data_IF_916792578225
#
_entry.id   IF_916792578225
#
_cell.length_a   1.000
_cell.length_b   1.000
_cell.length_c   1.000
_cell.angle_alpha   90.00
_cell.angle_beta   90.00
_cell.angle_gamma   90.00
#
_symmetry.space_group_name_H-M   'P 1'
#
loop_
_entity.id
_entity.type
_entity.pdbx_description
1 polymer ?
#
# COMPACT_ATOMS: atom_id res chain seq x y z
N UNK A 1 66.25 -5.50 -55.25
CA UNK A 1 64.89 -6.30 -54.73
C UNK A 1 64.24 -6.07 -53.44
N UNK A 2 63.43 -5.71 -53.53
CA UNK A 2 62.77 -4.89 -52.08
C UNK A 2 61.44 -6.00 -52.33
N UNK A 3 61.76 -6.71 -50.68
CA UNK A 3 60.32 -6.77 -50.64
C UNK A 3 59.22 -6.66 -49.94
N UNK A 4 57.96 -6.32 -49.92
CA UNK A 4 57.06 -5.47 -49.03
C UNK A 4 57.16 -6.69 -47.49
N UNK A 5 56.75 -5.91 -46.53
CA UNK A 5 56.49 -6.68 -45.28
C UNK A 5 55.00 -6.20 -45.69
N UNK A 6 54.02 -7.18 -45.11
CA UNK A 6 52.33 -7.29 -45.60
C UNK A 6 52.28 -7.38 -43.77
N UNK A 7 52.45 -6.49 -42.85
CA UNK A 7 51.91 -6.30 -41.86
C UNK A 7 50.46 -6.95 -41.50
N UNK A 8 50.00 -7.89 -41.21
CA UNK A 8 48.07 -8.54 -40.80
C UNK A 8 48.43 -7.67 -40.01
N UNK A 9 46.96 -7.07 -40.08
CA UNK A 9 46.26 -6.27 -38.65
C UNK A 9 45.43 -7.22 -38.59
N UNK A 10 45.10 -8.18 -37.29
CA UNK A 10 44.42 -9.03 -36.58
C UNK A 10 43.31 -7.65 -36.42
N UNK A 11 41.84 -7.81 -36.18
CA UNK A 11 40.77 -7.34 -35.68
C UNK A 11 40.86 -7.97 -34.51
N UNK A 12 40.92 -7.14 -32.99
CA UNK A 12 41.04 -7.30 -31.96
C UNK A 12 38.85 -7.02 -31.59
N UNK A 13 38.90 -7.89 -31.58
CA UNK A 13 37.06 -8.02 -31.34
C UNK A 13 37.04 -8.06 -30.01
N UNK A 14 36.69 -6.53 -29.34
CA UNK A 14 36.51 -6.80 -27.99
C UNK A 14 34.71 -6.79 -27.81
N UNK A 15 34.28 -8.19 -27.37
CA UNK A 15 33.20 -8.51 -26.82
C UNK A 15 33.03 -7.68 -25.62
N UNK A 16 31.88 -6.91 -25.58
CA UNK A 16 31.57 -5.91 -24.88
C UNK A 16 30.27 -7.05 -24.34
N UNK A 17 30.91 -7.95 -23.30
CA UNK A 17 29.52 -8.57 -22.48
C UNK A 17 28.96 -7.89 -22.08
N UNK A 18 28.05 -7.16 -22.42
CA UNK A 18 26.41 -6.74 -21.57
C UNK A 18 26.34 -7.41 -20.44
N UNK A 19 26.35 -7.26 -19.18
CA UNK A 19 26.35 -7.64 -18.25
C UNK A 19 24.67 -7.69 -18.01
N UNK A 20 23.62 -8.18 -18.50
CA UNK A 20 22.45 -7.43 -18.24
C UNK A 20 21.98 -7.41 -16.91
N UNK A 21 21.63 -6.32 -16.16
CA UNK A 21 21.29 -6.81 -15.25
C UNK A 21 20.10 -7.59 -14.51
N UNK A 22 21.37 -7.82 -13.08
CA UNK A 22 20.33 -8.92 -12.40
C UNK A 22 19.23 -8.10 -10.86
N UNK A 23 17.98 -9.00 -11.99
CA UNK A 23 16.74 -8.41 -11.22
C UNK A 23 16.66 -8.58 -9.33
N UNK A 24 16.85 -7.74 -8.87
CA UNK A 24 16.88 -7.50 -6.92
C UNK A 24 15.91 -7.12 -6.78
N UNK A 25 15.42 -8.29 -6.10
CA UNK A 25 14.11 -8.29 -5.10
C UNK A 25 14.12 -8.10 -3.68
N UNK A 26 14.19 -7.24 -2.98
CA UNK A 26 14.21 -6.88 -1.38
C UNK A 26 13.24 -6.56 -0.54
N UNK A 27 12.79 -7.60 0.73
CA UNK A 27 11.76 -7.21 1.55
C UNK A 27 11.89 -6.35 2.70
N UNK A 28 11.21 -4.87 2.16
CA UNK A 28 11.53 -4.03 3.10
C UNK A 28 11.00 -4.37 4.29
N UNK A 29 10.92 -3.96 5.73
CA UNK A 29 10.35 -3.80 6.70
C UNK A 29 9.02 -3.40 6.23
N UNK A 30 7.95 -4.10 7.21
CA UNK A 30 6.10 -3.37 7.13
C UNK A 30 5.88 -2.91 8.28
N UNK A 31 5.73 -1.95 8.52
CA UNK A 31 5.18 -1.32 10.15
C UNK A 31 4.01 -1.54 9.73
N UNK A 32 3.50 -2.72 11.37
CA UNK A 32 2.03 -3.02 11.35
C UNK A 32 2.26 -4.40 10.69
N UNK A 33 2.98 -4.91 10.27
CA UNK A 33 3.05 -6.37 9.89
C UNK A 33 3.97 -7.00 9.68
N UNK A 34 4.35 -7.76 10.82
CA UNK A 34 5.62 -8.69 10.89
C UNK A 34 5.57 -9.91 10.46
N UNK A 35 4.91 -10.39 9.83
CA UNK A 35 4.89 -11.60 9.37
C UNK A 35 5.19 -11.15 7.96
N UNK A 36 5.41 -10.48 7.03
CA UNK A 36 5.22 -9.96 5.83
C UNK A 36 6.21 -10.55 4.61
N UNK A 37 5.93 -11.89 4.03
CA UNK A 37 6.19 -12.21 2.89
C UNK A 37 6.44 -12.30 1.75
N UNK A 38 7.38 -11.96 0.68
CA UNK A 38 7.33 -12.10 -0.97
C UNK A 38 8.04 -13.25 -1.36
N UNK A 39 6.92 -14.09 -2.32
CA UNK A 39 7.52 -14.97 -3.38
C UNK A 39 8.08 -14.68 -4.39
N UNK A 40 9.41 -15.41 -4.71
CA UNK A 40 10.27 -15.06 -5.93
C UNK A 40 10.20 -15.98 -6.28
N UNK A 41 9.53 -15.83 -7.61
CA UNK A 41 9.51 -17.14 -8.68
C UNK A 41 10.50 -17.33 -9.88
N UNK A 42 11.15 -17.67 -10.50
CA UNK A 42 11.88 -18.06 -11.44
C UNK A 42 11.63 -19.04 -12.48
N UNK A 43 12.13 -19.05 -13.36
CA UNK A 43 11.90 -20.26 -14.44
C UNK A 43 12.03 -21.47 -13.79
N UNK A 44 13.16 -21.73 -13.22
CA UNK A 44 13.43 -22.99 -12.24
C UNK A 44 13.60 -22.59 -11.16
N UNK A 45 13.30 -21.64 -9.91
CA UNK A 45 13.77 -21.75 -8.52
C UNK A 45 12.54 -20.42 -8.25
N UNK A 46 12.59 -21.18 -7.14
CA UNK A 46 11.14 -20.48 -6.23
C UNK A 46 11.66 -20.57 -4.55
N UNK A 47 12.11 -18.92 -3.96
CA UNK A 47 11.98 -18.44 -2.87
C UNK A 47 11.29 -17.69 -2.34
N UNK A 48 11.33 -17.33 -1.16
CA UNK A 48 10.17 -16.76 0.10
C UNK A 48 11.20 -16.25 0.46
N UNK A 49 11.02 -14.72 0.72
CA UNK A 49 11.84 -13.75 1.35
C UNK A 49 10.54 -13.55 2.83
N UNK A 50 11.23 -13.51 4.05
CA UNK A 50 9.97 -13.79 5.11
C UNK A 50 10.57 -13.32 6.40
N UNK A 51 12.06 -12.48 6.11
CA UNK A 51 12.56 -11.10 6.77
C UNK A 51 12.73 -10.14 6.58
N UNK A 52 12.96 -8.77 7.33
CA UNK A 52 13.35 -7.27 6.68
C UNK A 52 14.91 -7.81 6.12
N UNK A 53 15.01 -7.17 4.86
CA UNK A 53 16.14 -7.06 3.95
C UNK A 53 16.82 -8.04 3.99
N UNK A 54 15.78 -9.26 3.45
CA UNK A 54 16.04 -10.34 2.62
C UNK A 54 16.29 -10.11 1.67
N UNK A 55 17.10 -10.79 0.39
CA UNK A 55 17.32 -10.36 -0.78
C UNK A 55 17.18 -10.96 -1.47
N UNK A 56 16.15 -11.15 -2.60
CA UNK A 56 16.41 -12.47 -4.02
C UNK A 56 16.67 -11.65 -4.87
N UNK A 57 18.20 -12.27 -5.64
CA UNK A 57 19.09 -11.78 -6.97
C UNK A 57 18.13 -12.90 -7.93
N UNK A 58 17.80 -12.33 -9.21
CA UNK A 58 17.45 -13.45 -10.08
C UNK A 58 18.63 -12.88 -11.31
N UNK A 59 19.43 -14.04 -11.57
CA UNK A 59 20.39 -13.72 -12.79
C UNK A 59 19.85 -14.38 -14.13
N UNK A 60 20.41 -14.04 -15.34
CA UNK A 60 19.67 -14.43 -16.61
C UNK A 60 19.59 -15.61 -16.63
N UNK A 61 19.66 -16.75 -16.40
CA UNK A 61 19.55 -17.85 -16.59
C UNK A 61 18.70 -18.49 -15.40
N UNK A 62 17.43 -17.50 -14.96
CA UNK A 62 16.92 -17.89 -13.82
C UNK A 62 16.99 -18.84 -12.47
N UNK A 63 18.65 -18.17 -11.91
CA UNK A 63 19.07 -18.64 -10.83
C UNK A 63 18.59 -17.89 -9.83
N UNK A 64 18.26 -18.18 -8.61
CA UNK A 64 17.68 -17.08 -7.61
C UNK A 64 19.37 -17.51 -6.43
N UNK A 65 19.37 -15.85 -6.14
CA UNK A 65 20.81 -16.01 -5.06
C UNK A 65 19.71 -15.70 -3.54
N UNK A 66 19.58 -16.36 -2.87
CA UNK A 66 19.48 -15.85 -1.52
C UNK A 66 20.39 -15.00 -0.59
N UNK A 67 20.00 -13.82 -0.21
CA UNK A 67 20.99 -12.88 0.36
C UNK A 67 20.65 -12.21 1.90
N UNK A 68 21.41 -12.09 2.30
CA UNK A 68 20.60 -10.88 3.49
C UNK A 68 21.56 -9.73 3.68
N UNK A 69 20.62 -8.15 3.53
CA UNK A 69 21.24 -7.20 3.41
C UNK A 69 20.77 -6.18 4.64
N UNK A 70 21.05 -4.65 4.57
CA UNK A 70 20.85 -3.81 5.72
C UNK A 70 19.88 -2.51 5.48
N UNK A 71 19.49 -1.54 6.21
CA UNK A 71 19.23 -1.03 6.00
C UNK A 71 19.47 0.51 5.57
N UNK A 72 21.83 0.20 6.05
CA UNK A 72 22.10 1.50 5.25
C UNK A 72 22.23 1.24 3.81
N UNK A 73 22.43 -0.34 3.09
CA UNK A 73 23.19 -0.45 2.01
C UNK A 73 21.54 -0.18 1.16
N UNK A 74 20.54 -0.68 1.62
CA UNK A 74 19.08 -0.01 1.26
C UNK A 74 18.87 1.00 1.07
N UNK A 75 19.37 2.02 1.94
CA UNK A 75 19.21 3.58 1.94
C UNK A 75 20.46 4.03 0.86
N UNK A 76 21.64 3.35 1.03
CA UNK A 76 22.60 4.18 -0.09
C UNK A 76 22.80 3.45 -1.57
N UNK A 77 21.31 2.79 -2.45
CA UNK A 77 21.09 1.92 -3.27
C UNK A 77 20.23 2.75 -3.63
N UNK A 78 19.02 2.83 -2.71
CA UNK A 78 17.53 3.01 -3.15
C UNK A 78 17.29 4.38 -2.61
N UNK A 79 17.96 5.60 -1.86
CA UNK A 79 17.59 5.86 -0.73
C UNK A 79 16.52 7.39 -2.05
N UNK A 80 17.24 7.83 -2.75
CA UNK A 80 16.14 8.77 -4.18
C UNK A 80 14.92 7.92 -4.46
N UNK A 81 14.91 6.71 -4.25
CA UNK A 81 13.35 6.13 -5.09
C UNK A 81 12.53 5.86 -3.82
N UNK A 82 13.52 6.23 -2.41
CA UNK A 82 12.27 5.54 -1.13
C UNK A 82 12.02 7.25 -1.24
N UNK A 83 12.55 8.07 -1.26
CA UNK A 83 12.38 9.41 -1.15
C UNK A 83 11.37 9.82 -1.10
N UNK A 84 11.04 9.43 -2.92
CA UNK A 84 9.92 10.11 -3.56
C UNK A 84 8.65 8.70 -3.49
N UNK A 85 8.56 8.19 -2.37
CA UNK A 85 7.51 7.15 -1.99
C UNK A 85 6.68 8.32 -1.53
N UNK A 86 4.96 7.71 -1.64
CA UNK A 86 4.04 8.31 -1.12
C UNK A 86 3.66 8.00 -0.09
N UNK A 87 3.89 8.64 1.22
CA UNK A 87 3.44 8.09 2.53
C UNK A 87 2.14 7.56 2.67
N UNK A 88 2.75 6.36 3.29
CA UNK A 88 1.78 5.02 3.43
C UNK A 88 0.12 5.63 4.59
N UNK A 89 -0.91 4.96 3.69
CA UNK A 89 -2.09 5.13 3.76
C UNK A 89 -2.41 5.48 5.94
N UNK A 90 -3.10 5.66 5.43
CA UNK A 90 -3.68 5.88 7.34
C UNK A 90 -4.95 5.51 7.04
N UNK A 91 -5.75 4.78 8.51
CA UNK A 91 -6.56 4.57 8.45
C UNK A 91 -7.10 4.69 9.52
N UNK A 92 -8.82 5.49 9.57
CA UNK A 92 -9.44 5.76 11.15
C UNK A 92 -10.32 5.45 11.07
N UNK A 93 -11.14 5.20 12.23
CA UNK A 93 -12.34 4.67 12.51
C UNK A 93 -13.05 5.83 13.09
N UNK A 94 -14.64 5.81 12.77
CA UNK A 94 -14.99 6.42 13.32
C UNK A 94 -16.60 5.95 13.71
N UNK A 95 -17.58 6.32 14.90
CA UNK A 95 -18.57 5.27 15.14
C UNK A 95 -20.02 6.32 15.15
N UNK A 96 -20.49 6.44 14.98
CA UNK A 96 -22.14 6.59 15.44
C UNK A 96 -22.94 6.33 16.17
N UNK A 97 -23.96 6.99 16.09
CA UNK A 97 -24.86 7.67 17.17
C UNK A 97 -26.13 6.07 16.47
N UNK A 98 -26.56 5.05 17.42
CA UNK A 98 -27.77 4.18 16.79
C UNK A 98 -29.16 4.98 16.14
N UNK A 99 -28.95 4.41 15.33
CA UNK A 99 -30.31 4.73 13.95
C UNK A 99 -29.58 5.60 13.46
N UNK A 100 -29.04 6.28 13.31
CA UNK A 100 -28.33 7.68 12.53
C UNK A 100 -27.23 7.66 11.85
N UNK A 101 -27.11 8.86 10.92
CA UNK A 101 -25.64 9.28 10.96
C UNK A 101 -24.88 10.41 11.73
N UNK A 102 -25.70 10.55 12.76
CA UNK A 102 -24.45 11.49 13.42
C UNK A 102 -23.41 10.61 14.44
N UNK A 103 -21.97 11.28 14.49
CA UNK A 103 -21.23 10.81 14.80
C UNK A 103 -21.17 11.09 16.43
N UNK A 104 -20.29 9.92 17.00
CA UNK A 104 -20.55 9.99 18.47
C UNK A 104 -19.71 11.36 18.86
N UNK A 105 -19.90 11.53 20.30
CA UNK A 105 -18.95 12.77 20.57
C UNK A 105 -17.54 12.39 20.83
N UNK A 106 -16.80 11.48 20.75
CA UNK A 106 -15.85 11.09 20.68
C UNK A 106 -14.99 11.08 19.34
N UNK A 107 -15.77 10.44 18.28
CA UNK A 107 -15.53 10.63 16.77
C UNK A 107 -15.62 11.67 16.42
N UNK A 108 -16.60 12.66 16.59
CA UNK A 108 -16.56 13.98 16.64
C UNK A 108 -15.35 14.92 17.08
N UNK A 109 -14.72 14.60 17.95
CA UNK A 109 -13.00 15.09 19.06
C UNK A 109 -12.20 14.30 17.57
N UNK A 110 -12.18 13.23 17.82
CA UNK A 110 -11.54 12.57 16.97
C UNK A 110 -10.98 12.75 15.05
N UNK A 111 -12.21 13.44 14.61
CA UNK A 111 -12.27 13.92 13.53
C UNK A 111 -11.72 15.41 13.46
N UNK A 112 -11.22 16.37 14.19
CA UNK A 112 -10.94 17.17 13.91
C UNK A 112 -9.30 16.99 13.73
N UNK A 113 -8.95 15.94 14.89
CA UNK A 113 -7.40 15.41 14.22
C UNK A 113 -7.07 14.88 13.40
N UNK A 114 -7.86 14.15 12.73
CA UNK A 114 -8.04 13.21 11.83
C UNK A 114 -7.69 14.67 10.42
N UNK A 115 -8.44 15.36 10.06
CA UNK A 115 -9.04 16.26 9.21
C UNK A 115 -7.36 17.27 9.45
N UNK A 116 -6.79 17.72 11.12
CA UNK A 116 -5.49 18.15 11.03
C UNK A 116 -4.18 17.42 10.25
N UNK A 117 -4.27 16.26 10.37
CA UNK A 117 -3.52 14.89 10.08
C UNK A 117 -3.70 15.18 8.43
N UNK A 118 -4.70 14.73 8.14
CA UNK A 118 -4.70 14.93 6.61
C UNK A 118 -4.76 15.62 5.87
N UNK A 119 -5.00 17.41 6.12
CA UNK A 119 -4.44 18.77 5.15
C UNK A 119 -2.79 18.88 4.98
N UNK A 120 -2.20 18.11 6.11
CA UNK A 120 -0.25 18.20 6.21
C UNK A 120 0.24 17.29 5.67
N UNK A 121 -0.54 16.38 4.51
CA UNK A 121 -0.61 15.54 3.74
C UNK A 121 -1.00 15.84 2.18
N UNK A 122 -0.15 17.12 1.37
CA UNK A 122 -0.17 17.06 0.00
C UNK A 122 -0.46 16.08 -0.73
N UNK A 123 -1.68 16.69 -1.67
CA UNK A 123 -1.86 15.74 -2.75
C UNK A 123 -2.80 14.33 -2.12
N UNK A 124 -2.98 13.98 -1.05
CA UNK A 124 -4.01 13.09 -0.23
C UNK A 124 -5.11 12.84 -0.62
N UNK A 125 -5.50 11.95 -0.99
CA UNK A 125 -7.05 11.61 -1.28
C UNK A 125 -7.78 11.16 0.13
N UNK A 126 -9.09 11.06 0.13
CA UNK A 126 -9.33 10.78 1.72
C UNK A 126 -11.08 9.64 0.73
N UNK A 127 -10.86 8.51 1.30
CA UNK A 127 -12.14 7.70 1.34
C UNK A 127 -13.11 7.11 2.12
N UNK A 128 -14.13 7.92 2.35
CA UNK A 128 -14.95 7.67 3.28
C UNK A 128 -15.72 6.30 3.15
N UNK A 129 -15.72 5.22 4.04
CA UNK A 129 -16.03 4.05 4.15
C UNK A 129 -17.28 3.69 5.16
N UNK A 130 -18.53 3.67 4.65
CA UNK A 130 -19.60 3.84 5.76
C UNK A 130 -19.96 2.45 6.18
N UNK A 131 -20.16 1.53 7.21
CA UNK A 131 -20.65 0.44 7.89
C UNK A 131 -21.92 0.33 8.31
N UNK A 132 -22.42 -0.74 8.83
CA UNK A 132 -23.64 -1.13 9.96
C UNK A 132 -23.46 -2.13 10.61
N UNK A 133 -24.07 -2.78 11.41
CA UNK A 133 -24.12 -4.11 12.26
C UNK A 133 -25.31 -4.72 11.45
N UNK A 134 -25.13 -5.67 11.89
CA UNK A 134 -26.45 -6.39 11.11
C UNK A 134 -28.03 -6.94 11.51
N UNK A 135 -28.13 -5.18 12.10
CA UNK A 135 -29.49 -5.01 12.41
C UNK A 135 -30.63 -4.79 11.14
N UNK A 136 -31.67 -5.13 11.01
CA UNK A 136 -32.18 -4.59 9.28
C UNK A 136 -32.10 -5.42 8.43
N UNK A 137 -32.53 -5.02 7.32
CA UNK A 137 -31.68 -5.62 5.63
C UNK A 137 -30.77 -5.01 4.91
N UNK A 138 -30.36 -5.70 4.14
CA UNK A 138 -28.85 -5.25 3.31
C UNK A 138 -29.09 -4.32 2.59
N UNK A 139 -30.41 -3.88 1.74
CA UNK A 139 -30.53 -2.59 1.13
C UNK A 139 -30.54 -2.06 2.38
N UNK A 140 -31.52 -1.66 3.21
CA UNK A 140 -31.66 -0.77 4.25
C UNK A 140 -30.12 -0.17 4.51
N UNK A 141 -29.36 -1.54 4.78
CA UNK A 141 -27.46 -1.25 5.06
C UNK A 141 -26.88 -0.64 4.60
N UNK A 142 -27.19 -0.91 3.33
CA UNK A 142 -26.21 -0.63 2.12
C UNK A 142 -26.92 0.95 1.76
N UNK A 143 -28.43 1.36 2.55
CA UNK A 143 -28.62 2.68 1.99
C UNK A 143 -27.37 3.51 3.11
N UNK A 144 -27.88 2.94 4.52
CA UNK A 144 -27.35 3.41 6.01
C UNK A 144 -25.91 3.86 5.85
N UNK A 145 -25.36 2.85 5.53
CA UNK A 145 -23.84 3.28 4.92
C UNK A 145 -23.62 4.07 4.42
N UNK A 146 -24.10 4.26 3.13
CA UNK A 146 -23.31 5.25 2.01
C UNK A 146 -24.17 6.96 2.59
N UNK A 147 -25.34 6.90 3.51
CA UNK A 147 -25.71 8.33 3.83
C UNK A 147 -24.72 8.05 5.30
N UNK A 148 -24.06 7.56 5.92
CA UNK A 148 -23.24 8.32 6.52
C UNK A 148 -22.06 8.19 6.57
N UNK A 149 -21.21 7.57 5.36
CA UNK A 149 -20.36 7.91 4.52
C UNK A 149 -20.57 9.30 3.82
N UNK A 150 -21.79 10.06 3.62
CA UNK A 150 -21.31 10.66 2.54
C UNK A 150 -21.83 12.48 3.75
N UNK A 151 -22.55 11.83 5.05
CA UNK A 151 -22.69 13.01 5.97
C UNK A 151 -20.81 12.96 6.48
N UNK A 152 -20.07 12.27 6.70
CA UNK A 152 -18.49 12.73 6.88
C UNK A 152 -17.71 12.98 5.84
N UNK A 153 -18.09 12.83 4.42
CA UNK A 153 -17.66 13.33 3.40
C UNK A 153 -18.00 14.53 3.26
N UNK A 154 -19.08 15.15 3.77
CA UNK A 154 -19.64 16.10 3.82
C UNK A 154 -18.99 17.08 4.86
N UNK A 155 -18.57 16.99 6.30
CA UNK A 155 -18.11 17.45 7.19
C UNK A 155 -16.52 17.58 6.76
N UNK A 156 -16.19 16.22 5.91
CA UNK A 156 -14.69 17.05 5.64
C UNK A 156 -14.35 17.71 4.71
N UNK A 157 -15.39 18.50 3.28
CA UNK A 157 -15.23 19.11 2.86
C UNK A 157 -15.77 20.27 3.11
N UNK A 158 -16.55 21.14 4.42
CA UNK A 158 -16.97 21.81 4.76
C UNK A 158 -15.81 22.35 5.85
N UNK A 159 -14.70 21.44 5.92
CA UNK A 159 -13.14 21.77 6.39
C UNK A 159 -12.46 22.22 5.66
N UNK A 160 -12.60 22.71 4.39
CA UNK A 160 -11.48 22.81 3.27
C UNK A 160 -10.79 21.75 2.78
N UNK A 161 -11.38 20.97 2.78
CA UNK A 161 -10.75 19.56 1.77
C UNK A 161 -11.54 19.86 0.54
N UNK A 162 -10.89 19.58 -0.72
CA UNK A 162 -11.53 19.36 -2.04
C UNK A 162 -12.28 18.64 -2.25
N UNK A 163 -13.74 18.66 -2.45
CA UNK A 163 -14.75 17.83 -2.80
C UNK A 163 -13.95 16.64 -3.89
N UNK A 164 -13.62 17.07 -4.76
CA UNK A 164 -13.02 16.33 -6.21
C UNK A 164 -12.21 15.41 -5.45
N UNK A 165 -11.63 15.17 -4.07
CA UNK A 165 -10.60 14.33 -3.57
C UNK A 165 -10.98 13.61 -2.19
N UNK A 166 -12.22 13.45 -2.14
CA UNK A 166 -12.70 13.03 -0.83
C UNK A 166 -14.01 12.35 -1.90
N UNK A 167 -14.05 10.92 -1.52
CA UNK A 167 -14.64 9.82 -1.66
C UNK A 167 -15.92 9.26 -0.79
N UNK A 168 -17.01 8.85 -1.00
CA UNK A 168 -17.83 8.42 0.18
C UNK A 168 -18.61 7.21 -0.40
N UNK A 169 -18.33 5.63 0.28
CA UNK A 169 -18.64 4.02 -0.24
C UNK A 169 -19.35 3.65 1.25
N UNK A 170 -20.93 3.24 0.57
CA UNK A 170 -21.12 2.80 1.58
C UNK A 170 -21.18 1.06 1.22
N UNK A 171 -20.60 0.12 2.32
CA UNK A 171 -20.54 -1.32 2.19
C UNK A 171 -21.14 -1.75 3.22
N UNK A 172 -22.30 -1.38 3.80
CA UNK A 172 -23.72 -2.22 4.57
C UNK A 172 -22.95 -3.13 5.67
N UNK A 173 -23.22 -4.13 5.94
CA UNK A 173 -23.22 -4.75 7.13
C UNK A 173 -21.98 -5.89 6.88
N UNK A 174 -21.55 -5.91 5.26
CA UNK A 174 -20.58 -7.20 4.34
C UNK A 174 -18.98 -6.96 5.58
N UNK A 175 -18.48 -6.11 5.77
CA UNK A 175 -17.18 -5.91 6.27
C UNK A 175 -17.51 -5.93 7.87
N UNK A 176 -17.99 -6.91 8.76
CA UNK A 176 -18.06 -6.47 9.84
C UNK A 176 -16.77 -6.63 10.79
N UNK A 177 -15.60 -5.67 11.45
CA UNK A 177 -14.99 -5.58 12.39
C UNK A 177 -15.38 -6.77 13.51
N UNK A 178 -16.47 -6.45 13.99
CA UNK A 178 -16.96 -7.86 14.75
C UNK A 178 -18.07 -8.89 14.02
N UNK A 179 -17.46 -10.36 14.16
CA UNK A 179 -18.59 -10.89 13.41
C UNK A 179 -19.39 -11.22 14.11
N UNK A 180 -20.78 -11.28 13.62
CA UNK A 180 -22.24 -11.52 14.45
C UNK A 180 -23.03 -12.49 13.17
N UNK A 181 -24.01 -12.64 14.50
CA UNK A 181 -25.27 -13.56 13.46
C UNK A 181 -25.72 -12.13 13.21
N UNK A 182 -27.26 -12.29 11.73
CA UNK A 182 -28.14 -11.73 11.46
C UNK A 182 -28.86 -10.96 13.18
N UNK A 183 -29.36 -9.65 12.64
CA UNK A 183 -30.03 -8.98 13.83
C UNK A 183 -29.34 -8.52 15.40
N UNK A 184 -27.72 -8.56 15.41
CA UNK A 184 -27.07 -8.46 16.55
C UNK A 184 -26.76 -6.78 16.18
N UNK A 185 -27.00 -6.22 17.30
CA UNK A 185 -26.78 -4.67 17.54
C UNK A 185 -25.16 -4.74 18.57
N UNK A 186 -24.09 -4.55 16.86
CA UNK A 186 -22.71 -4.07 17.45
C UNK A 186 -22.37 -3.00 17.15
N UNK A 187 -22.27 -2.14 18.29
CA UNK A 187 -21.28 -1.00 18.40
C UNK A 187 -20.34 -0.77 17.68
N UNK A 188 -19.46 -1.77 17.73
CA UNK A 188 -18.26 -1.59 17.10
C UNK A 188 -18.12 -1.63 15.22
N UNK A 189 -19.53 -2.06 14.81
CA UNK A 189 -19.67 -2.44 13.33
C UNK A 189 -20.47 -1.15 12.81
N UNK A 190 -20.94 -0.12 13.80
CA UNK A 190 -21.16 1.15 13.53
C UNK A 190 -20.57 2.36 12.94
#
# INVERSE_FOLDING_TARGET
MKRPFHGLLAPLLLTLAACAPATRVVLLPQEGVPTAAVEVQSQSTHVVLAKPYQVAEVRERGEVEQKQTDASDVQKRYGQLLSVQPAAEQRFTLFFMPGGSALTPESTTALADILSRATERSGGEVVVIGHTDRVGTVESNDALSLQRAQAVRQLVIGRGFDAARVDAVGRGEREPVVPTADEVDEPKNR
#
